data_IF_224791442801
#
_entry.id   IF_224791442801
#
_cell.length_a   1.000
_cell.length_b   1.000
_cell.length_c   1.000
_cell.angle_alpha   90.00
_cell.angle_beta   90.00
_cell.angle_gamma   90.00
#
_symmetry.space_group_name_H-M   'P 1'
#
loop_
_entity.id
_entity.type
_entity.pdbx_description
1 polymer ?
#
# COMPACT_ATOMS: atom_id res chain seq x y z
N UNK A 1 -15.97 4.18 -53.19
CA UNK A 1 -17.04 4.90 -52.69
C UNK A 1 -16.47 5.15 -51.40
N UNK A 2 -16.31 6.60 -51.31
CA UNK A 2 -16.45 7.37 -50.16
C UNK A 2 -14.83 7.24 -49.15
N UNK A 3 -13.85 7.55 -49.14
CA UNK A 3 -13.12 7.88 -48.22
C UNK A 3 -12.77 9.58 -47.52
N UNK A 4 -12.76 9.39 -46.06
CA UNK A 4 -13.11 11.10 -45.48
C UNK A 4 -13.42 10.21 -44.02
N UNK A 5 -12.85 11.01 -43.08
CA UNK A 5 -11.48 11.91 -42.57
C UNK A 5 -10.89 10.75 -41.86
N UNK A 6 -9.36 11.55 -41.99
CA UNK A 6 -8.41 11.27 -40.32
C UNK A 6 -7.38 12.22 -40.44
N UNK A 7 -7.99 13.84 -39.70
CA UNK A 7 -7.31 14.57 -38.75
C UNK A 7 -6.28 14.34 -38.27
N UNK A 8 -4.90 14.80 -38.75
CA UNK A 8 -3.59 14.55 -38.37
C UNK A 8 -3.74 15.85 -37.63
N UNK A 9 -3.16 15.88 -36.13
CA UNK A 9 -3.28 17.69 -35.61
C UNK A 9 -1.79 17.21 -35.54
N UNK A 10 -0.89 17.64 -36.38
CA UNK A 10 0.76 18.49 -36.03
C UNK A 10 0.05 19.96 -35.27
N UNK A 11 1.08 19.19 -34.06
CA UNK A 11 0.92 20.62 -32.93
C UNK A 11 2.70 21.29 -33.38
N UNK A 12 2.60 22.16 -34.30
CA UNK A 12 3.65 23.38 -33.70
C UNK A 12 3.87 23.53 -32.71
N UNK A 13 5.22 23.54 -32.48
CA UNK A 13 5.79 24.45 -31.00
C UNK A 13 5.33 26.26 -31.46
N UNK A 14 4.90 26.74 -31.32
CA UNK A 14 4.79 27.95 -31.35
C UNK A 14 4.67 28.51 -29.97
N UNK A 15 6.37 29.19 -29.59
CA UNK A 15 6.19 29.86 -28.47
C UNK A 15 5.18 31.35 -28.58
N UNK A 16 3.81 31.42 -27.71
CA UNK A 16 3.73 32.66 -26.82
C UNK A 16 3.71 32.95 -26.05
N UNK A 17 4.82 34.21 -26.07
CA UNK A 17 5.46 35.05 -25.27
C UNK A 17 4.12 36.49 -25.83
N UNK A 18 3.26 36.89 -25.01
CA UNK A 18 2.45 37.99 -25.13
C UNK A 18 1.39 37.82 -23.56
N UNK A 19 1.66 37.91 -22.34
CA UNK A 19 1.44 38.43 -21.47
C UNK A 19 0.66 39.94 -21.11
N UNK A 20 -0.40 40.23 -22.10
CA UNK A 20 -0.97 41.51 -21.46
C UNK A 20 -1.39 41.98 -20.44
N UNK A 21 -0.52 42.86 -19.69
CA UNK A 21 -0.52 43.95 -18.01
C UNK A 21 -1.99 44.76 -18.51
N UNK A 22 -2.83 44.13 -17.38
CA UNK A 22 -4.41 44.45 -17.31
C UNK A 22 -4.46 45.71 -17.15
N UNK A 23 -3.74 46.55 -17.67
CA UNK A 23 -3.96 47.80 -17.73
C UNK A 23 -3.33 48.85 -18.73
N UNK A 24 -2.67 48.10 -19.69
CA UNK A 24 -2.33 48.68 -20.85
C UNK A 24 -2.12 48.11 -22.38
N UNK A 25 -3.40 47.97 -23.06
CA UNK A 25 -3.37 47.09 -24.33
C UNK A 25 -2.62 47.41 -25.36
N UNK A 26 -1.10 47.09 -25.07
CA UNK A 26 0.01 46.92 -25.81
C UNK A 26 1.05 45.77 -25.77
N UNK A 27 1.14 45.35 -26.24
CA UNK A 27 2.24 43.99 -26.62
C UNK A 27 3.13 44.22 -25.87
N UNK A 28 3.48 43.44 -24.52
CA UNK A 28 4.44 43.59 -23.60
C UNK A 28 5.41 42.33 -23.97
N UNK A 29 6.97 42.88 -23.52
CA UNK A 29 8.19 42.26 -24.12
C UNK A 29 8.66 41.73 -23.81
N UNK A 30 8.53 41.47 -22.38
CA UNK A 30 8.65 40.17 -20.95
C UNK A 30 9.67 41.06 -20.67
N UNK A 31 10.81 41.96 -20.72
CA UNK A 31 12.12 42.61 -20.18
C UNK A 31 11.93 42.66 -18.89
N UNK A 32 12.65 42.25 -17.77
CA UNK A 32 12.99 42.45 -16.11
C UNK A 32 14.09 43.34 -16.01
N UNK A 33 14.29 44.53 -15.21
CA UNK A 33 12.89 44.42 -14.23
C UNK A 33 11.86 45.50 -14.78
N UNK A 34 11.94 45.63 -15.91
CA UNK A 34 10.84 46.60 -16.36
C UNK A 34 10.38 46.52 -17.88
N UNK A 35 9.55 46.27 -18.65
CA UNK A 35 9.48 46.08 -19.84
C UNK A 35 9.97 47.60 -20.89
N UNK A 36 10.44 47.07 -21.80
CA UNK A 36 11.25 48.34 -22.93
C UNK A 36 10.44 49.18 -23.27
N UNK A 37 9.04 49.21 -23.37
CA UNK A 37 8.02 50.23 -23.78
C UNK A 37 7.59 51.07 -22.48
N UNK A 38 7.78 50.42 -20.86
CA UNK A 38 7.60 51.09 -20.19
C UNK A 38 8.87 52.25 -19.72
N UNK A 39 9.88 51.65 -20.01
CA UNK A 39 10.98 52.34 -19.74
C UNK A 39 11.20 53.62 -20.60
N UNK A 40 11.09 53.33 -22.27
CA UNK A 40 10.91 54.61 -23.28
C UNK A 40 9.98 55.61 -23.32
N UNK A 41 8.92 55.27 -22.43
CA UNK A 41 7.50 56.31 -22.25
C UNK A 41 7.41 56.87 -21.03
N UNK A 42 8.56 56.58 -20.12
CA UNK A 42 8.87 57.08 -18.72
C UNK A 42 7.64 56.70 -17.84
N UNK A 43 7.12 55.54 -17.57
CA UNK A 43 6.21 55.30 -16.54
C UNK A 43 6.15 54.11 -16.33
N UNK A 44 5.66 53.92 -15.22
CA UNK A 44 6.03 52.70 -14.07
C UNK A 44 5.39 51.70 -14.33
N UNK A 45 6.07 50.91 -14.36
CA UNK A 45 5.87 48.96 -14.54
C UNK A 45 5.49 48.70 -13.67
N UNK A 46 3.65 47.89 -14.01
CA UNK A 46 2.76 47.13 -13.11
C UNK A 46 3.34 45.31 -12.67
N UNK A 47 5.09 45.69 -12.80
CA UNK A 47 5.86 44.15 -12.77
C UNK A 47 5.10 42.99 -12.95
N UNK A 48 5.77 42.08 -13.10
CA UNK A 48 4.91 40.79 -13.58
C UNK A 48 5.01 39.65 -11.93
N UNK A 49 3.68 38.82 -12.73
CA UNK A 49 2.83 38.74 -10.90
C UNK A 49 4.14 36.82 -10.90
N UNK A 50 4.44 37.00 -9.42
CA UNK A 50 5.42 35.83 -9.18
C UNK A 50 4.88 34.83 -8.94
N UNK A 51 3.87 34.12 -9.21
CA UNK A 51 3.72 33.04 -9.44
C UNK A 51 2.44 32.66 -10.20
N UNK A 52 2.37 31.51 -10.68
CA UNK A 52 1.84 31.46 -12.39
C UNK A 52 0.02 30.37 -11.86
N UNK A 53 -1.09 31.58 -12.40
CA UNK A 53 -2.19 31.37 -12.22
C UNK A 53 -3.09 30.45 -13.52
N UNK A 54 -3.13 29.25 -12.68
CA UNK A 54 -3.84 28.32 -13.88
C UNK A 54 -5.35 28.77 -13.91
N UNK A 55 -5.94 29.47 -15.52
CA UNK A 55 -7.16 29.08 -15.52
C UNK A 55 -7.91 28.44 -16.68
N UNK A 56 -8.75 27.20 -15.92
CA UNK A 56 -9.41 26.62 -16.63
C UNK A 56 -10.30 26.87 -18.34
N UNK A 57 -10.06 26.51 -19.05
CA UNK A 57 -10.43 26.28 -20.10
C UNK A 57 -11.95 25.94 -20.04
N UNK A 58 -13.08 27.76 -20.59
CA UNK A 58 -14.29 27.91 -20.33
C UNK A 58 -15.01 26.38 -21.17
N UNK A 59 -15.75 25.93 -20.72
CA UNK A 59 -16.88 25.15 -20.90
C UNK A 59 -17.88 26.27 -21.34
N UNK A 60 -18.53 26.38 -22.69
CA UNK A 60 -19.61 26.69 -22.46
C UNK A 60 -21.16 26.14 -21.88
N UNK A 61 -21.45 26.92 -21.42
CA UNK A 61 -22.79 27.16 -20.75
C UNK A 61 -23.05 26.91 -19.12
N UNK A 62 -23.32 28.06 -18.90
CA UNK A 62 -23.70 28.33 -17.67
C UNK A 62 -23.78 29.41 -16.84
N UNK A 63 -24.74 30.42 -16.58
CA UNK A 63 -25.33 31.83 -16.18
C UNK A 63 -23.99 31.80 -14.56
N UNK A 64 -23.72 32.93 -14.64
CA UNK A 64 -23.45 33.82 -13.00
C UNK A 64 -23.85 33.83 -12.27
N UNK A 65 -23.70 32.82 -11.00
CA UNK A 65 -24.42 33.54 -9.41
C UNK A 65 -23.54 34.40 -8.98
N UNK A 66 -24.03 35.44 -8.68
CA UNK A 66 -23.37 36.75 -8.28
C UNK A 66 -22.82 36.31 -7.19
N UNK A 67 -21.35 36.72 -7.37
CA UNK A 67 -20.52 36.84 -5.64
C UNK A 67 -20.60 37.80 -4.41
N UNK A 68 -21.10 36.81 -3.38
CA UNK A 68 -21.58 37.94 -2.10
C UNK A 68 -19.99 38.33 -1.58
N UNK A 69 -19.53 39.41 -1.47
CA UNK A 69 -18.29 39.84 -0.69
C UNK A 69 -18.20 38.90 0.68
N UNK A 70 -17.30 38.24 1.02
CA UNK A 70 -17.01 37.91 2.41
C UNK A 70 -15.48 38.62 2.77
N UNK A 71 -15.90 39.88 3.55
CA UNK A 71 -14.56 40.47 4.86
C UNK A 71 -13.78 39.46 5.09
N UNK A 72 -12.34 39.86 5.15
CA UNK A 72 -11.70 38.78 5.72
C UNK A 72 -11.53 39.35 7.84
N UNK A 73 -11.55 38.35 8.50
CA UNK A 73 -11.40 38.46 9.81
C UNK A 73 -10.31 37.48 9.98
N UNK A 74 -9.15 37.36 10.20
CA UNK A 74 -7.91 36.72 10.75
C UNK A 74 -9.03 36.33 12.54
N UNK A 75 -8.49 35.22 12.23
CA UNK A 75 -9.24 34.26 13.60
C UNK A 75 -7.85 33.45 14.32
N UNK A 76 -7.79 34.07 15.39
CA UNK A 76 -6.07 33.74 16.51
C UNK A 76 -6.92 32.36 17.11
N UNK A 77 -6.03 30.96 17.10
CA UNK A 77 -6.72 29.53 17.41
C UNK A 77 -6.47 29.38 18.49
N UNK A 78 -7.45 29.28 19.44
CA UNK A 78 -7.45 29.13 20.60
C UNK A 78 -7.89 27.64 20.93
N UNK A 79 -6.72 27.10 22.08
CA UNK A 79 -6.31 25.51 22.52
C UNK A 79 -7.85 25.18 22.53
N UNK A 80 -8.36 23.65 21.37
CA UNK A 80 -9.51 23.51 21.80
C UNK A 80 -9.36 21.83 22.90
N UNK A 81 -9.97 21.94 23.62
CA UNK A 81 -10.64 20.74 24.57
C UNK A 81 -11.75 20.35 24.29
N UNK A 82 -11.52 18.72 23.92
CA UNK A 82 -12.39 18.26 23.60
C UNK A 82 -14.24 17.85 24.62
N UNK A 83 -15.06 18.72 23.87
CA UNK A 83 -16.59 18.00 24.45
C UNK A 83 -16.90 16.91 23.47
N UNK A 84 -17.37 15.92 23.97
CA UNK A 84 -17.83 14.94 23.59
C UNK A 84 -19.37 14.43 22.66
N UNK A 85 -20.21 15.80 23.42
CA UNK A 85 -21.53 15.48 23.14
C UNK A 85 -22.11 15.83 21.68
N UNK A 86 -21.59 16.00 20.87
CA UNK A 86 -21.91 16.50 19.71
C UNK A 86 -21.77 15.92 18.34
N UNK A 87 -21.57 14.58 18.50
CA UNK A 87 -20.98 13.65 17.54
C UNK A 87 -22.22 13.24 16.23
N UNK A 88 -23.29 13.10 16.45
CA UNK A 88 -24.48 12.61 15.82
C UNK A 88 -24.88 12.88 15.00
N UNK A 89 -24.10 14.48 14.03
CA UNK A 89 -25.03 14.99 13.07
C UNK A 89 -23.71 15.65 12.24
N UNK A 90 -23.15 14.61 11.94
CA UNK A 90 -21.92 14.97 11.20
C UNK A 90 -21.57 14.24 9.31
N UNK A 91 -21.86 14.95 8.53
CA UNK A 91 -21.86 14.07 7.35
C UNK A 91 -20.87 14.63 6.57
N UNK A 92 -20.40 13.76 5.66
CA UNK A 92 -18.91 13.49 4.77
C UNK A 92 -19.50 14.06 3.60
N UNK A 93 -18.73 15.16 2.94
CA UNK A 93 -19.06 15.34 1.10
C UNK A 93 -19.05 14.23 0.61
N UNK A 94 -20.08 14.38 -0.44
CA UNK A 94 -20.57 12.84 -1.60
C UNK A 94 -19.21 12.48 -2.06
N UNK A 95 -18.33 13.34 -2.52
CA UNK A 95 -17.08 13.13 -3.50
C UNK A 95 -15.85 12.38 -2.14
N UNK A 96 -16.30 12.61 -0.92
CA UNK A 96 -15.05 11.99 -0.14
C UNK A 96 -15.85 10.67 -0.14
N UNK A 97 -17.12 10.74 0.36
CA UNK A 97 -17.41 9.27 0.90
C UNK A 97 -17.60 8.12 -0.56
N UNK A 98 -17.49 8.98 -1.74
CA UNK A 98 -17.35 7.90 -2.88
C UNK A 98 -16.05 7.70 -3.06
N UNK A 99 -14.83 8.68 -2.91
CA UNK A 99 -13.98 7.90 -3.06
C UNK A 99 -13.43 6.59 -1.54
N UNK A 100 -14.18 7.40 -0.74
CA UNK A 100 -13.71 6.05 0.29
C UNK A 100 -14.51 5.18 0.03
N UNK A 101 -16.15 4.62 -0.16
CA UNK A 101 -16.61 3.82 -1.10
C UNK A 101 -15.93 3.02 -2.09
N UNK A 102 -15.05 3.71 -2.56
CA UNK A 102 -14.43 2.93 -4.28
C UNK A 102 -13.30 1.90 -3.70
N UNK A 103 -12.44 2.86 -2.64
CA UNK A 103 -11.60 2.05 -1.89
C UNK A 103 -11.88 0.66 -1.28
N UNK A 104 -13.10 0.58 -0.47
CA UNK A 104 -13.55 -0.27 0.17
C UNK A 104 -14.02 -1.53 -1.00
N UNK A 105 -14.08 -1.05 -1.97
CA UNK A 105 -14.86 -1.91 -3.01
C UNK A 105 -13.94 -2.16 -3.38
N UNK A 106 -12.54 -1.95 -3.97
CA UNK A 106 -11.33 -2.13 -4.45
C UNK A 106 -10.46 -3.30 -3.68
N UNK A 107 -10.80 -3.12 -2.16
CA UNK A 107 -10.14 -4.33 -1.52
C UNK A 107 -11.11 -5.31 -0.28
N UNK A 108 -12.39 -5.34 -1.18
CA UNK A 108 -13.27 -6.04 -0.09
C UNK A 108 -14.34 -6.74 -1.52
N UNK A 109 -13.98 -8.55 -1.41
CA UNK A 109 -15.30 -8.59 -2.80
C UNK A 109 -16.62 -8.49 -2.42
N UNK A 110 -16.98 -8.29 -3.89
CA UNK A 110 -18.08 -8.31 -3.94
C UNK A 110 -19.63 -8.94 -3.22
N UNK A 111 -19.40 -10.14 -2.92
CA UNK A 111 -19.78 -11.13 -2.37
C UNK A 111 -20.22 -10.77 -0.56
N UNK A 112 -19.31 -10.17 -0.31
CA UNK A 112 -19.13 -9.65 0.92
C UNK A 112 -19.19 -8.38 1.77
N UNK A 113 -19.73 -7.38 0.64
CA UNK A 113 -20.27 -6.15 1.02
C UNK A 113 -21.36 -6.31 1.12
N UNK A 114 -21.95 -6.91 1.51
CA UNK A 114 -23.71 -6.71 2.07
C UNK A 114 -23.27 -6.85 3.69
N UNK A 115 -22.07 -7.26 4.40
CA UNK A 115 -22.18 -8.12 5.55
C UNK A 115 -21.33 -7.13 6.27
N UNK A 116 -20.73 -5.58 5.25
CA UNK A 116 -19.86 -4.31 6.19
C UNK A 116 -20.54 -3.88 7.27
N UNK A 117 -21.55 -4.29 7.60
CA UNK A 117 -23.09 -3.96 9.05
C UNK A 117 -22.72 -4.69 10.33
N UNK A 118 -21.94 -5.99 10.10
CA UNK A 118 -21.76 -6.74 11.33
C UNK A 118 -20.36 -7.37 11.31
N UNK A 119 -19.05 -6.44 11.33
CA UNK A 119 -18.05 -6.37 10.69
C UNK A 119 -17.36 -6.42 12.19
N UNK A 120 -18.09 -7.79 13.42
CA UNK A 120 -17.64 -7.95 14.60
C UNK A 120 -16.66 -9.55 13.94
N UNK A 121 -16.94 -10.27 12.77
CA UNK A 121 -16.69 -11.74 12.83
C UNK A 121 -16.46 -11.68 11.42
N UNK A 122 -16.04 -11.05 10.29
CA UNK A 122 -15.45 -10.90 9.04
C UNK A 122 -13.84 -11.27 9.53
N UNK A 123 -12.64 -12.21 9.68
CA UNK A 123 -11.39 -12.59 9.73
C UNK A 123 -10.72 -11.58 8.68
N UNK A 124 -9.98 -10.92 9.68
CA UNK A 124 -9.24 -9.92 9.09
C UNK A 124 -8.15 -10.70 7.90
N UNK A 125 -8.49 -10.06 6.29
CA UNK A 125 -8.07 -9.99 5.14
C UNK A 125 -6.37 -9.45 5.59
N UNK A 126 -5.33 -9.60 4.74
CA UNK A 126 -4.33 -9.71 4.60
C UNK A 126 -4.64 -7.82 3.24
N UNK A 127 -3.97 -7.17 4.41
CA UNK A 127 -4.15 -5.51 3.25
C UNK A 127 -5.51 -5.15 3.05
N UNK A 128 -6.35 -5.36 3.31
CA UNK A 128 -8.12 -5.45 2.99
C UNK A 128 -8.57 -5.23 4.56
N UNK A 129 -8.19 -5.30 5.67
CA UNK A 129 -9.54 -5.68 6.55
C UNK A 129 -9.84 -3.95 7.50
N UNK A 130 -8.78 -3.35 7.58
CA UNK A 130 -8.45 -1.89 8.10
C UNK A 130 -9.31 -0.92 6.78
N UNK A 131 -9.37 -0.90 6.12
CA UNK A 131 -9.92 0.05 4.75
C UNK A 131 -11.41 0.24 4.90
N UNK A 132 -12.16 -0.64 5.96
CA UNK A 132 -13.74 -0.47 6.56
C UNK A 132 -13.62 0.38 7.66
N UNK A 133 -12.72 1.20 7.79
CA UNK A 133 -12.29 2.05 9.31
C UNK A 133 -12.74 3.49 8.40
N UNK A 134 -11.92 3.41 7.35
CA UNK A 134 -12.16 4.91 6.77
C UNK A 134 -13.45 5.79 6.72
N UNK A 135 -14.35 5.65 6.65
CA UNK A 135 -15.85 5.83 6.90
C UNK A 135 -15.44 6.77 8.39
N UNK A 136 -15.60 5.80 9.38
CA UNK A 136 -15.35 6.25 10.69
C UNK A 136 -14.39 7.27 11.19
N UNK A 137 -12.91 7.03 10.40
CA UNK A 137 -12.03 7.96 10.70
C UNK A 137 -12.45 9.33 9.85
N UNK A 138 -13.05 9.28 8.88
CA UNK A 138 -13.19 10.32 7.70
C UNK A 138 -14.35 11.33 8.46
N UNK A 139 -15.29 10.44 9.38
CA UNK A 139 -16.34 11.34 10.82
C UNK A 139 -15.91 11.79 12.10
N UNK A 140 -14.49 11.16 12.47
CA UNK A 140 -14.14 11.21 13.47
C UNK A 140 -12.67 12.55 13.34
N UNK A 141 -12.32 12.51 12.49
CA UNK A 141 -11.03 13.76 12.52
C UNK A 141 -11.39 14.54 12.07
N UNK A 142 -12.95 14.90 11.25
CA UNK A 142 -13.40 16.34 10.82
C UNK A 142 -11.80 17.24 10.57
N UNK A 143 -11.15 17.00 9.82
CA UNK A 143 -10.14 17.88 9.13
C UNK A 143 -10.74 17.86 7.41
N UNK A 144 -10.55 18.72 6.77
CA UNK A 144 -10.61 18.79 4.96
C UNK A 144 -8.80 18.65 4.69
N UNK A 145 -8.38 18.14 5.37
CA UNK A 145 -6.46 18.29 5.27
C UNK A 145 -6.24 17.08 5.00
N UNK A 146 -5.51 16.33 6.01
CA UNK A 146 -4.59 15.54 5.62
C UNK A 146 -5.45 13.89 5.53
N UNK A 147 -6.01 13.24 6.15
CA UNK A 147 -7.13 11.77 6.01
C UNK A 147 -7.79 11.70 4.60
N UNK A 148 -8.50 13.28 4.29
CA UNK A 148 -9.67 13.17 2.87
C UNK A 148 -8.32 13.60 1.82
N UNK A 149 -7.09 14.16 1.95
CA UNK A 149 -6.13 14.25 0.78
C UNK A 149 -5.37 12.75 0.43
N UNK A 150 -5.29 12.02 1.02
CA UNK A 150 -4.63 10.70 1.21
C UNK A 150 -5.57 9.46 0.90
N UNK A 151 -7.08 9.32 1.55
CA UNK A 151 -8.05 8.87 0.83
C UNK A 151 -8.07 9.25 -0.57
N UNK A 152 -8.30 10.47 -1.28
CA UNK A 152 -8.59 11.06 -2.56
C UNK A 152 -7.45 10.33 -3.36
N UNK A 153 -5.75 10.33 -3.55
CA UNK A 153 -4.79 10.14 -3.31
C UNK A 153 -4.51 8.46 -3.64
N UNK A 154 -5.47 7.53 -2.36
CA UNK A 154 -5.41 6.14 -3.32
C UNK A 154 -6.49 6.09 -4.07
N UNK A 155 -7.71 6.48 -3.79
CA UNK A 155 -8.96 6.26 -4.70
C UNK A 155 -8.21 6.93 -6.06
N UNK A 156 -7.49 7.55 -6.46
CA UNK A 156 -7.17 8.36 -8.29
C UNK A 156 -6.55 7.50 -8.70
N UNK A 157 -5.13 6.74 -7.42
CA UNK A 157 -4.05 5.73 -8.11
C UNK A 157 -4.96 4.44 -8.58
N UNK A 158 -6.09 3.83 -7.30
CA UNK A 158 -7.08 2.76 -7.93
C UNK A 158 -7.57 3.43 -9.49
N UNK A 159 -8.11 4.46 -9.67
CA UNK A 159 -9.11 5.04 -11.28
C UNK A 159 -7.88 4.59 -12.01
N UNK A 160 -6.67 5.19 -11.70
CA UNK A 160 -5.77 5.09 -12.89
C UNK A 160 -5.04 3.71 -13.27
N UNK A 161 -5.10 2.39 -12.34
CA UNK A 161 -4.66 1.31 -12.36
C UNK A 161 -5.78 0.52 -13.21
N UNK A 162 -6.68 0.76 -12.86
CA UNK A 162 -8.12 0.04 -12.89
C UNK A 162 -8.20 0.78 -15.19
N UNK A 163 -8.35 1.88 -15.46
CA UNK A 163 -7.82 2.46 -16.87
C UNK A 163 -6.78 1.61 -17.79
N UNK A 164 -5.90 0.81 -16.61
CA UNK A 164 -4.69 0.96 -17.75
C UNK A 164 -4.02 1.68 -18.32
N UNK A 165 -3.62 2.89 -17.67
CA UNK A 165 -3.11 4.10 -18.25
C UNK A 165 -1.56 3.68 -17.59
N UNK A 166 -0.61 3.17 -18.77
CA UNK A 166 0.93 2.88 -18.70
C UNK A 166 1.51 3.92 -18.09
N UNK A 167 1.21 5.43 -18.14
CA UNK A 167 1.82 6.40 -17.21
C UNK A 167 1.13 6.77 -15.95
N UNK A 168 2.25 6.97 -15.05
CA UNK A 168 1.46 7.99 -13.62
C UNK A 168 1.32 9.38 -14.34
N UNK A 169 -0.27 9.73 -14.07
CA UNK A 169 -0.61 10.86 -14.66
C UNK A 169 0.28 11.69 -13.36
N UNK A 170 0.20 12.89 -14.27
CA UNK A 170 1.24 14.27 -13.51
C UNK A 170 0.29 14.50 -12.39
N UNK A 171 -1.26 14.35 -12.86
CA UNK A 171 -1.99 14.86 -11.51
C UNK A 171 -2.14 14.07 -10.22
N UNK A 172 -1.75 12.66 -10.59
CA UNK A 172 -1.71 11.73 -9.09
C UNK A 172 -0.15 12.46 -8.31
N UNK A 173 0.74 12.02 -9.44
CA UNK A 173 2.11 12.95 -8.51
C UNK A 173 2.02 14.41 -7.79
N UNK A 174 1.28 14.97 -8.24
CA UNK A 174 0.73 16.44 -8.21
C UNK A 174 0.13 16.24 -6.62
N UNK A 175 -1.35 15.31 -6.44
CA UNK A 175 -2.00 14.96 -5.68
C UNK A 175 -1.32 14.56 -4.48
N UNK A 176 -0.31 13.50 -4.93
CA UNK A 176 0.10 12.73 -3.87
C UNK A 176 1.66 13.63 -3.22
N UNK A 177 2.43 14.46 -3.92
CA UNK A 177 3.40 15.11 -3.38
C UNK A 177 2.16 16.38 -2.06
N UNK A 178 1.49 16.46 -2.94
CA UNK A 178 0.58 17.66 -2.10
C UNK A 178 -0.01 16.75 -0.90
N UNK A 179 -0.76 15.97 -0.22
CA UNK A 179 -0.99 14.93 0.35
C UNK A 179 0.45 14.78 1.68
N UNK A 180 1.76 14.39 0.86
CA UNK A 180 2.62 14.38 1.49
C UNK A 180 3.31 15.51 2.22
N UNK A 181 3.25 16.42 2.11
CA UNK A 181 3.13 17.85 2.43
C UNK A 181 2.61 18.13 3.36
N UNK A 182 1.19 18.02 3.46
CA UNK A 182 0.04 17.99 4.14
C UNK A 182 0.15 17.09 5.80
N UNK A 183 0.47 16.06 5.28
CA UNK A 183 1.19 14.76 6.32
C UNK A 183 2.52 14.98 7.08
N UNK A 184 2.84 15.65 6.39
CA UNK A 184 4.50 16.23 7.00
C UNK A 184 4.58 17.57 7.70
N UNK A 185 3.60 18.15 7.46
CA UNK A 185 3.39 19.86 8.39
C UNK A 185 2.41 19.56 9.45
N UNK A 186 1.27 18.42 9.18
CA UNK A 186 0.50 17.53 10.85
C UNK A 186 1.57 16.68 11.71
N UNK A 187 2.75 16.25 10.96
CA UNK A 187 3.36 15.88 12.20
C UNK A 187 4.78 16.66 12.49
N UNK A 188 5.32 17.85 11.60
CA UNK A 188 5.78 18.79 12.67
C UNK A 188 5.21 19.51 13.63
N UNK A 189 3.51 19.73 13.40
CA UNK A 189 2.73 20.44 14.17
C UNK A 189 2.21 20.06 15.78
N UNK A 190 2.44 18.42 15.47
CA UNK A 190 1.84 17.71 16.86
C UNK A 190 2.68 17.09 17.85
N UNK A 191 3.91 17.86 17.98
CA UNK A 191 4.92 17.85 18.82
C UNK A 191 5.09 16.28 19.64
N UNK A 192 4.15 15.30 20.26
CA UNK A 192 4.45 14.60 21.16
C UNK A 192 3.58 13.21 20.64
N UNK A 193 2.67 13.47 19.84
CA UNK A 193 1.44 12.19 19.88
C UNK A 193 0.95 11.69 18.33
N UNK A 194 1.13 10.90 17.81
CA UNK A 194 0.80 10.39 16.21
C UNK A 194 -0.55 10.26 16.47
N UNK A 195 -1.91 9.69 15.39
CA UNK A 195 -3.01 9.72 15.77
C UNK A 195 -3.79 8.98 14.97
N UNK A 196 -4.61 8.12 15.06
CA UNK A 196 -5.61 6.96 14.00
C UNK A 196 -5.17 7.60 12.79
N UNK A 197 -5.26 8.81 12.36
CA UNK A 197 -5.36 9.40 11.41
C UNK A 197 -4.26 9.22 10.03
N UNK A 198 -3.42 9.81 11.15
CA UNK A 198 -1.80 9.95 10.55
C UNK A 198 -1.30 8.32 9.72
N UNK A 199 -1.81 7.21 11.26
CA UNK A 199 -1.68 5.87 10.07
C UNK A 199 -2.17 5.05 9.83
N UNK A 200 -3.63 6.20 9.37
CA UNK A 200 -4.64 5.71 8.22
C UNK A 200 -3.94 6.42 6.49
N UNK A 201 -3.56 7.32 7.10
CA UNK A 201 -2.95 8.57 5.94
C UNK A 201 -1.89 7.59 5.72
N UNK A 202 -0.69 7.74 6.44
CA UNK A 202 0.42 6.79 6.02
C UNK A 202 0.14 5.42 5.00
N UNK A 203 -0.80 4.62 5.62
CA UNK A 203 -1.41 3.22 5.06
C UNK A 203 -1.80 3.77 3.67
N UNK A 204 -2.89 5.00 3.45
CA UNK A 204 -3.17 5.12 1.82
C UNK A 204 -1.92 5.77 0.99
N UNK A 205 -0.74 6.27 1.60
CA UNK A 205 0.10 6.83 0.54
C UNK A 205 1.33 5.50 -0.02
N UNK A 206 1.35 5.09 1.28
CA UNK A 206 1.95 2.88 1.29
C UNK A 206 1.49 2.31 0.02
N UNK A 207 0.26 2.48 -0.34
CA UNK A 207 -0.93 1.59 -1.19
C UNK A 207 -0.52 2.49 -2.31
N UNK A 208 -0.71 3.76 -2.27
CA UNK A 208 -0.86 4.22 -3.25
C UNK A 208 0.71 4.28 -4.14
N UNK A 209 1.77 4.34 -3.29
CA UNK A 209 2.93 3.87 -4.26
C UNK A 209 2.96 1.92 -4.52
N UNK A 210 2.44 1.38 -3.97
CA UNK A 210 2.37 -0.23 -4.83
C UNK A 210 1.44 -0.24 -5.67
N UNK A 211 0.49 0.52 -5.65
CA UNK A 211 -0.44 0.81 -6.82
C UNK A 211 0.31 1.46 -8.07
N UNK A 212 1.09 2.41 -7.73
CA UNK A 212 1.80 2.96 -8.74
C UNK A 212 2.74 2.73 -9.53
N UNK A 213 3.48 1.67 -8.62
CA UNK A 213 4.84 0.87 -9.03
C UNK A 213 5.77 1.58 -9.14
N UNK A 214 5.94 2.57 -8.55
CA UNK A 214 6.86 3.60 -8.65
C UNK A 214 8.33 3.23 -8.03
N UNK A 215 9.36 4.09 -8.08
CA UNK A 215 10.84 3.24 -7.26
C UNK A 215 10.92 2.31 -6.90
N UNK A 216 11.73 1.12 -6.94
CA UNK A 216 11.22 0.03 -6.74
C UNK A 216 11.62 -0.01 -5.02
N UNK A 217 11.84 0.87 -4.30
CA UNK A 217 11.60 0.70 -2.90
C UNK A 217 10.89 1.70 -1.87
N UNK A 218 10.17 2.77 -2.68
CA UNK A 218 9.26 4.00 -2.36
C UNK A 218 8.45 3.55 -1.42
N UNK A 219 7.52 2.21 -1.33
CA UNK A 219 6.71 1.85 -0.10
C UNK A 219 7.73 1.18 1.06
N UNK A 220 8.98 1.05 1.25
CA UNK A 220 9.34 0.74 1.97
C UNK A 220 9.69 1.81 2.84
N UNK A 221 9.66 2.91 2.42
CA UNK A 221 10.31 4.18 2.76
C UNK A 221 9.02 4.78 4.12
N UNK A 222 7.95 4.22 3.63
CA UNK A 222 6.83 4.73 4.28
C UNK A 222 6.67 3.46 5.11
N UNK A 223 6.77 2.44 4.93
CA UNK A 223 6.89 1.26 6.28
C UNK A 223 7.78 1.62 7.27
N UNK A 224 8.91 2.01 7.14
CA UNK A 224 10.35 2.92 7.84
C UNK A 224 9.36 4.07 8.68
N UNK A 225 8.34 5.09 8.44
CA UNK A 225 7.99 5.90 8.82
C UNK A 225 6.30 5.12 10.02
N UNK A 226 6.13 4.45 9.16
CA UNK A 226 4.94 3.51 9.93
C UNK A 226 5.36 2.94 11.23
N UNK A 227 6.84 2.28 10.92
CA UNK A 227 7.39 1.29 12.36
C UNK A 227 7.70 2.32 13.50
N UNK A 228 8.32 3.87 13.14
CA UNK A 228 8.60 4.92 13.61
C UNK A 228 7.26 5.57 14.55
N UNK A 229 6.25 5.74 13.76
CA UNK A 229 5.09 5.89 14.32
C UNK A 229 4.21 4.72 15.29
N UNK A 230 4.47 3.53 14.53
CA UNK A 230 4.21 2.27 15.54
C UNK A 230 4.67 2.20 16.88
N UNK A 231 6.29 1.98 17.29
CA UNK A 231 6.85 1.95 18.24
C UNK A 231 6.72 3.16 19.35
N UNK A 232 6.72 3.85 18.87
CA UNK A 232 6.31 5.24 19.54
C UNK A 232 4.84 5.19 20.49
N UNK A 233 3.57 4.89 19.65
CA UNK A 233 2.78 4.98 20.78
C UNK A 233 2.58 3.77 21.14
N UNK A 234 3.51 2.35 21.46
CA UNK A 234 3.52 1.53 22.64
C UNK A 234 2.87 0.20 22.13
N UNK A 235 2.85 -0.58 21.71
CA UNK A 235 1.83 -2.08 21.92
C UNK A 235 0.40 -2.12 22.38
N UNK A 236 0.45 -1.51 23.68
CA UNK A 236 -1.06 -1.48 24.07
C UNK A 236 -1.92 -0.58 23.22
N UNK A 237 -1.60 0.15 22.60
CA UNK A 237 -2.28 1.57 21.43
C UNK A 237 -3.19 0.57 21.22
N UNK A 238 -2.62 -0.48 20.19
CA UNK A 238 -3.20 -1.24 18.97
C UNK A 238 -3.87 -2.81 19.80
N UNK A 239 -4.42 -2.41 21.14
CA UNK A 239 -5.20 -3.89 21.68
C UNK A 239 -6.41 -3.97 21.01
N UNK A 240 -6.60 -2.53 21.04
CA UNK A 240 -8.59 -2.73 20.43
C UNK A 240 -8.61 -1.44 19.42
N UNK A 241 -10.16 -1.58 19.13
CA UNK A 241 -10.82 -0.29 17.75
C UNK A 241 -9.83 -0.33 16.66
N UNK A 242 -10.49 0.82 15.97
CA UNK A 242 -9.83 1.45 14.97
C UNK A 242 -7.82 1.21 15.05
N UNK A 243 -6.88 1.64 15.97
CA UNK A 243 -5.70 0.85 15.99
C UNK A 243 -5.29 0.09 15.69
N UNK A 244 -6.53 -1.16 16.34
CA UNK A 244 -5.94 -2.38 16.10
C UNK A 244 -5.92 -2.93 14.15
N UNK A 245 -7.37 -2.48 14.22
CA UNK A 245 -7.30 -2.68 12.76
C UNK A 245 -6.49 -2.29 11.87
N UNK A 246 -6.21 -1.09 12.01
CA UNK A 246 -4.51 -0.80 11.27
C UNK A 246 -3.36 -1.10 11.18
N UNK A 247 -3.22 -1.47 12.75
CA UNK A 247 -2.26 -2.30 12.89
C UNK A 247 -1.75 -3.71 12.36
N UNK A 248 -2.76 -4.66 12.21
CA UNK A 248 -3.10 -5.82 11.69
C UNK A 248 -3.17 -5.52 10.54
N UNK A 249 -3.58 -4.34 9.95
CA UNK A 249 -3.57 -4.37 7.86
C UNK A 249 -2.01 -3.99 7.67
N UNK A 250 -1.17 -3.30 8.62
CA UNK A 250 -0.02 -2.85 8.35
C UNK A 250 1.18 -4.30 8.65
N UNK A 251 0.90 -5.00 9.45
CA UNK A 251 1.68 -6.40 9.91
C UNK A 251 2.20 -7.15 9.35
N UNK A 252 1.53 -7.46 7.53
CA UNK A 252 2.07 -8.18 6.59
C UNK A 252 3.02 -7.16 5.92
N UNK A 253 2.83 -5.87 5.63
CA UNK A 253 3.91 -4.80 5.30
C UNK A 253 5.48 -5.02 5.85
N UNK A 254 4.57 -4.60 7.39
CA UNK A 254 5.92 -4.70 8.08
C UNK A 254 6.87 -6.76 8.00
N UNK A 255 5.95 -7.50 7.74
CA UNK A 255 6.74 -8.57 7.84
C UNK A 255 7.95 -8.67 6.69
N UNK A 256 6.90 -8.30 5.43
CA UNK A 256 7.85 -8.28 4.17
C UNK A 256 8.86 -7.48 3.79
N UNK A 257 9.04 -6.15 4.57
CA UNK A 257 9.90 -5.24 4.25
C UNK A 257 11.15 -6.09 5.05
N UNK A 258 10.68 -6.77 6.72
CA UNK A 258 11.83 -7.42 6.96
C UNK A 258 12.56 -8.72 6.33
N UNK A 259 11.99 -9.16 5.97
CA UNK A 259 12.00 -10.13 5.28
C UNK A 259 12.92 -10.10 3.82
N UNK A 260 12.62 -9.35 3.24
CA UNK A 260 13.31 -8.34 2.20
C UNK A 260 14.60 -7.61 2.76
N UNK A 261 14.24 -6.61 3.31
CA UNK A 261 15.53 -5.85 4.18
C UNK A 261 16.97 -6.79 4.50
N UNK A 262 16.23 -8.10 5.09
CA UNK A 262 17.44 -9.31 5.87
C UNK A 262 17.27 -8.45 7.03
N UNK A 263 16.59 -8.03 7.83
CA UNK A 263 16.58 -7.52 8.81
C UNK A 263 15.67 -7.66 9.96
N UNK A 264 15.94 -8.27 11.04
CA UNK A 264 15.21 -8.00 12.35
C UNK A 264 14.21 -6.36 12.49
N UNK A 265 12.65 -6.70 12.70
CA UNK A 265 11.97 -5.90 13.10
C UNK A 265 11.44 -5.86 14.42
N UNK A 266 10.69 -5.06 14.75
CA UNK A 266 10.14 -4.62 16.16
C UNK A 266 8.90 -5.53 16.29
N UNK A 267 8.22 -5.31 15.59
CA UNK A 267 7.19 -6.67 15.24
C UNK A 267 7.23 -8.50 15.99
N UNK A 268 8.79 -8.58 16.18
CA UNK A 268 9.46 -9.76 16.47
C UNK A 268 9.44 -9.78 18.28
N UNK A 269 9.53 -8.59 18.62
CA UNK A 269 9.80 -8.90 20.57
C UNK A 269 8.56 -9.09 21.16
N UNK A 270 8.17 -9.71 22.43
CA UNK A 270 7.76 -10.76 22.62
C UNK A 270 6.49 -9.31 23.38
N UNK A 271 6.35 -8.37 23.42
CA UNK A 271 5.34 -6.49 23.22
C UNK A 271 4.71 -6.97 22.48
N UNK A 272 4.72 -7.14 21.45
CA UNK A 272 4.51 -6.67 19.66
C UNK A 272 3.69 -8.05 19.18
N UNK A 273 4.46 -9.10 20.01
CA UNK A 273 3.50 -10.36 19.63
C UNK A 273 2.16 -10.89 21.00
N UNK A 274 2.45 -10.02 22.00
CA UNK A 274 0.86 -10.37 22.51
C UNK A 274 0.12 -9.00 22.70
N UNK A 275 1.03 -7.37 22.44
CA UNK A 275 0.43 -6.20 23.40
C UNK A 275 -1.09 -5.80 22.02
N UNK A 276 -0.49 -6.26 21.08
CA UNK A 276 -1.77 -5.44 20.25
C UNK A 276 -2.54 -6.85 20.35
N UNK A 277 -2.84 -7.85 20.15
CA UNK A 277 -3.79 -9.01 20.26
C UNK A 277 -4.36 -9.54 21.82
N UNK A 278 -4.22 -8.41 22.60
CA UNK A 278 -4.37 -8.97 24.14
C UNK A 278 -5.85 -8.39 24.14
N UNK A 279 -6.38 -7.53 23.98
CA UNK A 279 -7.74 -7.60 23.50
C UNK A 279 -8.76 -8.16 22.52
N UNK A 280 -8.13 -8.41 21.81
CA UNK A 280 -8.78 -8.83 20.49
C UNK A 280 -7.95 -10.13 19.87
N UNK A 281 -8.20 -11.14 19.87
CA UNK A 281 -7.02 -12.13 19.48
C UNK A 281 -6.21 -12.25 17.98
N UNK A 282 -5.34 -12.81 17.92
CA UNK A 282 -4.59 -13.00 16.65
C UNK A 282 -5.75 -13.67 15.49
N UNK A 283 -6.09 -13.61 14.53
CA UNK A 283 -6.26 -14.75 13.21
C UNK A 283 -5.16 -15.92 12.79
N UNK A 284 -5.88 -16.68 12.12
CA UNK A 284 -4.84 -17.83 11.38
C UNK A 284 -3.51 -16.93 11.17
N UNK A 285 -4.31 -16.02 10.09
CA UNK A 285 -3.33 -14.81 9.51
C UNK A 285 -2.47 -14.34 9.88
N UNK A 286 -2.39 -13.84 11.25
CA UNK A 286 -1.98 -13.00 12.17
C UNK A 286 -0.80 -14.03 12.99
N UNK A 287 -1.32 -15.16 13.08
CA UNK A 287 -0.25 -16.48 14.07
C UNK A 287 0.67 -16.96 12.85
N UNK A 288 0.19 -17.05 11.40
CA UNK A 288 0.95 -17.52 10.18
C UNK A 288 2.32 -15.96 10.22
N UNK A 289 2.23 -14.83 10.39
CA UNK A 289 3.29 -13.76 10.17
C UNK A 289 3.70 -13.44 11.36
N UNK A 290 3.35 -14.23 12.86
CA UNK A 290 4.08 -14.72 13.77
C UNK A 290 5.34 -15.33 13.42
N UNK A 291 5.16 -16.45 13.25
CA UNK A 291 5.88 -17.21 12.62
C UNK A 291 7.11 -16.98 11.75
N UNK A 292 6.57 -15.82 10.73
CA UNK A 292 7.71 -15.27 9.74
C UNK A 292 9.14 -14.40 10.08
N UNK A 293 8.45 -14.01 10.87
CA UNK A 293 9.05 -12.38 11.69
C UNK A 293 10.61 -13.39 12.06
N UNK A 294 10.46 -14.84 12.52
CA UNK A 294 11.59 -15.33 13.07
C UNK A 294 12.71 -15.28 11.81
N UNK A 295 12.03 -15.45 10.73
CA UNK A 295 13.16 -15.51 9.50
C UNK A 295 13.98 -14.42 9.12
N UNK A 296 14.09 -12.96 8.93
CA UNK A 296 14.76 -12.47 8.60
C UNK A 296 15.86 -12.37 9.19
N UNK A 297 16.22 -12.07 10.94
CA UNK A 297 17.81 -11.96 11.34
C UNK A 297 18.36 -13.57 11.40
N UNK A 298 17.66 -14.84 10.19
CA UNK A 298 18.25 -16.00 9.89
C UNK A 298 19.05 -16.29 8.66
N UNK A 299 18.17 -15.55 8.04
CA UNK A 299 18.36 -15.09 6.51
C UNK A 299 19.67 -14.10 6.29
N UNK A 300 19.69 -12.74 7.26
CA UNK A 300 21.21 -12.04 7.25
C UNK A 300 22.54 -12.71 7.73
N UNK A 301 22.01 -13.62 9.03
CA UNK A 301 23.47 -14.68 8.87
C UNK A 301 23.71 -15.61 7.99
N UNK A 302 23.03 -15.84 7.42
CA UNK A 302 23.20 -17.07 6.39
C UNK A 302 23.91 -16.11 5.27
N UNK A 303 23.37 -14.96 5.01
CA UNK A 303 24.23 -13.87 3.74
C UNK A 303 25.36 -13.66 3.88
N UNK A 304 25.72 -13.77 5.59
CA UNK A 304 27.06 -13.31 6.37
C UNK A 304 28.03 -14.62 6.14
N UNK A 305 27.52 -15.32 6.21
CA UNK A 305 27.88 -16.89 6.10
C UNK A 305 28.63 -17.47 5.05
N UNK A 306 27.56 -16.90 3.94
CA UNK A 306 27.76 -17.01 2.19
C UNK A 306 28.80 -15.80 1.95
N UNK A 307 29.30 -14.77 2.25
CA UNK A 307 29.84 -13.61 1.85
C UNK A 307 31.17 -13.76 2.23
N UNK A 308 31.47 -14.11 3.48
CA UNK A 308 32.80 -14.08 4.16
C UNK A 308 33.42 -15.59 4.47
N UNK A 309 33.03 -16.50 3.29
CA UNK A 309 33.91 -17.95 3.42
C UNK A 309 34.56 -18.28 4.45
N UNK A 310 33.92 -18.63 5.93
CA UNK A 310 34.90 -18.76 7.04
C UNK A 310 35.09 -20.23 6.95
N UNK A 311 36.23 -20.71 7.52
CA UNK A 311 36.94 -21.91 7.96
C UNK A 311 36.06 -22.39 9.21
N UNK A 312 35.60 -21.67 10.24
CA UNK A 312 34.95 -22.64 11.10
C UNK A 312 33.85 -22.49 11.14
N UNK A 313 32.84 -22.33 10.12
CA UNK A 313 31.11 -21.98 9.55
C UNK A 313 30.61 -23.68 9.96
N UNK A 314 30.90 -24.59 10.44
CA UNK A 314 30.17 -25.72 10.44
C UNK A 314 29.38 -25.79 11.59
N UNK A 315 29.58 -25.26 12.86
CA UNK A 315 28.85 -25.48 14.05
C UNK A 315 27.29 -23.92 13.85
N UNK A 316 27.91 -23.14 12.90
CA UNK A 316 26.99 -22.03 13.06
C UNK A 316 25.80 -22.37 11.34
N UNK A 317 26.53 -23.03 10.68
CA UNK A 317 25.39 -24.14 9.67
C UNK A 317 24.66 -24.82 10.34
N UNK A 318 25.45 -25.59 10.82
CA UNK A 318 24.00 -26.56 11.84
C UNK A 318 22.98 -25.77 12.67
N UNK A 319 23.71 -24.63 13.59
CA UNK A 319 22.78 -23.46 14.27
C UNK A 319 21.28 -22.93 13.48
N UNK A 320 21.93 -22.51 12.27
CA UNK A 320 21.03 -21.95 11.30
C UNK A 320 20.63 -23.62 10.45
N UNK A 321 20.60 -24.37 9.99
CA UNK A 321 19.94 -25.30 9.70
C UNK A 321 18.83 -25.96 10.87
N UNK A 322 18.96 -26.05 12.33
CA UNK A 322 18.25 -26.56 12.92
C UNK A 322 17.24 -25.27 13.39
N UNK A 323 17.52 -24.09 13.47
CA UNK A 323 16.62 -22.57 13.34
C UNK A 323 15.70 -22.62 12.54
N UNK A 324 16.12 -22.83 11.24
CA UNK A 324 14.73 -23.51 10.30
C UNK A 324 13.86 -24.00 9.76
N UNK A 325 14.68 -25.67 10.34
CA UNK A 325 13.56 -26.91 10.88
C UNK A 325 12.37 -26.55 11.60
N UNK A 326 12.77 -25.58 13.03
CA UNK A 326 12.15 -25.39 13.90
C UNK A 326 11.35 -24.34 13.42
N UNK A 327 11.15 -23.53 12.29
CA UNK A 327 10.37 -22.58 11.74
C UNK A 327 9.27 -23.22 10.90
N UNK A 328 9.77 -24.51 10.33
CA UNK A 328 9.47 -25.46 9.53
C UNK A 328 8.16 -26.27 10.16
N UNK A 329 8.50 -26.97 11.32
CA UNK A 329 7.89 -27.21 12.43
C UNK A 329 6.73 -26.42 12.90
N UNK A 330 6.77 -25.08 13.45
CA UNK A 330 5.96 -24.31 13.69
C UNK A 330 5.37 -23.77 12.21
N UNK A 331 5.09 -23.11 11.25
CA UNK A 331 4.33 -23.63 10.03
C UNK A 331 3.59 -24.85 9.58
N UNK A 332 3.73 -25.90 9.84
CA UNK A 332 3.31 -27.28 10.16
C UNK A 332 2.34 -27.30 11.14
N UNK A 333 2.86 -27.28 11.75
CA UNK A 333 1.56 -26.86 12.98
C UNK A 333 0.50 -25.77 12.75
N UNK A 334 1.17 -24.65 12.31
CA UNK A 334 -0.32 -24.02 12.05
C UNK A 334 -1.10 -24.32 10.91
N UNK A 335 -0.42 -25.01 10.23
CA UNK A 335 -1.32 -25.76 8.84
C UNK A 335 -1.88 -26.79 9.06
N UNK A 336 -1.69 -27.31 10.23
CA UNK A 336 -2.61 -28.58 10.86
C UNK A 336 -3.77 -27.72 11.65
N UNK A 337 -3.66 -26.72 13.11
CA UNK A 337 -4.33 -25.84 13.10
C UNK A 337 -5.53 -25.53 12.46
N UNK A 338 -4.88 -24.70 11.08
CA UNK A 338 -5.42 -24.04 10.25
C UNK A 338 -6.36 -24.96 9.43
N UNK A 339 -6.22 -25.99 8.86
CA UNK A 339 -7.05 -27.27 8.59
C UNK A 339 -8.42 -27.96 9.83
N UNK A 340 -8.03 -27.72 10.93
CA UNK A 340 -8.94 -28.15 11.92
C UNK A 340 -10.13 -27.20 11.89
N UNK A 341 -9.57 -25.92 11.66
CA UNK A 341 -10.79 -24.91 11.99
C UNK A 341 -11.93 -24.87 10.54
N UNK A 342 -11.77 -26.00 9.93
CA UNK A 342 -12.36 -25.51 8.65
C UNK A 342 -12.80 -27.17 8.34
N UNK A 343 -14.24 -27.18 7.82
CA UNK A 343 -15.02 -28.44 7.12
C UNK A 343 -14.78 -28.96 5.89
N UNK A 344 -13.70 -30.39 5.71
CA UNK A 344 -13.49 -30.06 4.25
C UNK A 344 -11.94 -29.49 4.14
N UNK A 345 -11.65 -30.40 2.95
CA UNK A 345 -10.14 -29.71 2.17
C UNK A 345 -9.85 -28.09 2.33
N UNK A 346 -8.51 -27.67 2.23
CA UNK A 346 -8.54 -25.88 2.49
C UNK A 346 -8.50 -26.02 0.86
N UNK A 347 -8.17 -26.66 0.00
CA UNK A 347 -8.11 -26.31 -1.78
C UNK A 347 -8.84 -27.51 -1.90
N UNK A 348 -8.80 -27.06 -3.48
CA UNK A 348 -9.25 -28.22 -4.76
C UNK A 348 -8.05 -28.03 -5.29
N UNK A 349 -7.60 -29.21 -6.40
CA UNK A 349 -6.88 -29.15 -7.30
C UNK A 349 -7.98 -29.64 -9.14
N UNK A 350 -8.11 -28.38 -9.84
CA UNK A 350 -8.60 -28.33 -10.81
C UNK A 350 -7.86 -28.48 -12.14
N UNK A 351 -8.11 -30.09 -12.70
CA UNK A 351 -7.08 -30.02 -13.96
C UNK A 351 -7.92 -29.51 -14.98
N UNK A 352 -7.45 -29.24 -16.19
CA UNK A 352 -7.65 -28.68 -17.18
C UNK A 352 -7.67 -30.02 -18.39
N UNK A 353 -8.88 -30.46 -18.68
CA UNK A 353 -8.73 -31.77 -19.63
C UNK A 353 -8.38 -31.23 -21.12
N UNK A 354 -8.38 -30.07 -21.56
CA UNK A 354 -8.36 -29.52 -22.71
C UNK A 354 -6.76 -28.93 -22.77
N UNK A 355 -5.77 -29.01 -22.31
CA UNK A 355 -4.10 -28.81 -22.65
C UNK A 355 -3.59 -29.81 -22.33
N UNK A 356 -2.79 -30.06 -23.58
CA UNK A 356 -1.41 -30.69 -23.68
C UNK A 356 -0.49 -30.84 -22.80
N UNK A 357 -0.17 -29.50 -21.84
CA UNK A 357 0.42 -29.22 -20.57
C UNK A 357 -0.56 -29.84 -19.48
N UNK A 358 -0.87 -30.26 -18.68
CA UNK A 358 -1.57 -30.53 -17.29
C UNK A 358 -1.19 -29.54 -16.47
N UNK A 359 -2.41 -28.37 -16.98
CA UNK A 359 -1.75 -27.06 -16.28
C UNK A 359 -3.04 -27.21 -14.84
N UNK A 360 -2.32 -27.68 -13.63
CA UNK A 360 -3.21 -27.47 -12.41
C UNK A 360 -3.35 -26.52 -11.52
N UNK A 361 -5.00 -26.18 -11.39
CA UNK A 361 -5.20 -24.80 -11.06
C UNK A 361 -5.37 -25.12 -9.27
N UNK A 362 -5.22 -24.57 -8.55
CA UNK A 362 -5.63 -24.34 -7.07
C UNK A 362 -6.98 -23.52 -7.31
N UNK A 363 -7.87 -23.95 -6.07
CA UNK A 363 -9.42 -23.57 -6.56
C UNK A 363 -9.74 -23.39 -4.42
N UNK A 364 -10.05 -22.21 -4.18
CA UNK A 364 -10.60 -21.92 -2.78
C UNK A 364 -11.84 -21.37 -2.14
N UNK A 365 -11.87 -22.23 -1.10
CA UNK A 365 -13.44 -21.65 -0.57
C UNK A 365 -13.36 -19.92 -0.91
N UNK A 366 -12.43 -19.25 -0.17
CA UNK A 366 -12.61 -18.20 0.07
C UNK A 366 -11.06 -17.66 -0.08
N UNK A 367 -11.08 -16.06 -0.45
CA UNK A 367 -9.78 -15.67 -0.27
C UNK A 367 -8.68 -15.61 0.55
N UNK A 368 -9.61 -15.67 1.83
CA UNK A 368 -8.44 -15.57 3.31
C UNK A 368 -7.79 -16.85 3.21
N UNK A 369 -8.40 -17.78 2.78
CA UNK A 369 -7.75 -19.25 2.54
C UNK A 369 -6.38 -19.03 1.31
N UNK A 370 -7.19 -18.32 0.46
CA UNK A 370 -6.27 -18.48 -0.43
C UNK A 370 -4.65 -18.13 -0.37
N UNK A 371 -5.06 -16.73 0.44
CA UNK A 371 -4.35 -15.62 0.83
C UNK A 371 -3.00 -16.53 2.24
N UNK A 372 -3.80 -16.97 3.01
CA UNK A 372 -3.28 -17.73 4.15
C UNK A 372 -2.68 -19.04 3.77
N UNK A 373 -2.66 -19.76 2.47
CA UNK A 373 -2.23 -20.55 1.95
C UNK A 373 -0.81 -20.84 1.20
N UNK A 374 -1.11 -19.49 0.15
CA UNK A 374 -0.07 -18.69 -0.41
C UNK A 374 1.05 -18.42 0.78
N UNK A 375 1.09 -17.21 1.52
CA UNK A 375 1.95 -17.28 2.36
C UNK A 375 2.86 -18.14 3.05
N UNK A 376 1.77 -19.31 3.67
CA UNK A 376 2.39 -20.37 3.88
C UNK A 376 3.66 -21.17 3.59
N UNK A 377 3.05 -21.31 1.85
CA UNK A 377 3.98 -22.14 1.09
C UNK A 377 5.20 -21.21 0.56
N UNK A 378 4.92 -19.51 0.96
CA UNK A 378 6.14 -18.53 0.38
C UNK A 378 7.10 -19.25 1.69
N UNK A 379 6.55 -18.89 2.89
CA UNK A 379 7.37 -18.98 4.41
C UNK A 379 8.36 -20.43 4.02
N UNK A 380 7.43 -21.62 3.87
CA UNK A 380 8.02 -23.04 3.90
C UNK A 380 8.83 -23.01 2.70
N UNK A 381 8.79 -22.32 1.59
CA UNK A 381 9.59 -22.70 0.15
C UNK A 381 11.04 -21.56 0.49
N UNK A 382 10.65 -20.60 1.09
CA UNK A 382 11.82 -20.09 2.21
C UNK A 382 12.60 -21.20 2.76
N UNK A 383 12.13 -21.69 3.64
CA UNK A 383 12.94 -22.34 4.98
C UNK A 383 13.87 -23.48 3.97
N UNK A 384 13.12 -24.05 2.88
CA UNK A 384 13.36 -25.54 2.25
C UNK A 384 14.85 -24.50 1.88
N UNK A 385 14.26 -23.54 0.82
CA UNK A 385 15.76 -23.04 0.12
C UNK A 385 16.93 -23.03 0.84
N UNK A 386 16.97 -22.35 1.88
CA UNK A 386 18.00 -21.93 2.75
C UNK A 386 18.15 -23.53 3.04
N UNK A 387 17.40 -24.39 4.20
CA UNK A 387 18.64 -25.67 4.37
C UNK A 387 19.14 -26.14 3.39
N UNK A 388 18.92 -26.02 2.10
CA UNK A 388 19.29 -26.94 0.98
C UNK A 388 20.77 -26.02 1.02
N UNK A 389 20.49 -24.64 0.55
CA UNK A 389 21.49 -24.11 0.63
C UNK A 389 22.64 -24.76 1.44
N UNK A 390 22.32 -24.63 3.04
CA UNK A 390 23.12 -24.80 3.69
C UNK A 390 23.91 -26.61 3.72
N UNK A 391 23.12 -27.29 3.20
CA UNK A 391 23.58 -28.56 3.39
C UNK A 391 24.35 -28.78 1.91
N UNK A 392 23.99 -27.90 0.85
CA UNK A 392 25.05 -28.14 -0.34
C UNK A 392 26.40 -27.26 -0.11
N UNK A 393 26.35 -26.34 1.28
CA UNK A 393 27.89 -25.65 1.65
C UNK A 393 28.49 -26.70 2.60
N UNK A 394 28.37 -27.57 3.24
CA UNK A 394 28.70 -28.65 4.13
C UNK A 394 29.24 -29.96 3.31
N UNK A 395 29.38 -30.02 1.99
CA UNK A 395 29.92 -31.00 1.46
C UNK A 395 29.52 -32.44 1.74
N UNK A 396 28.85 -32.52 3.05
CA UNK A 396 28.67 -33.71 3.50
C UNK A 396 27.12 -34.70 2.82
N UNK A 397 26.85 -33.92 2.25
CA UNK A 397 25.53 -34.19 1.65
C UNK A 397 25.19 -34.46 0.04
N UNK A 398 25.44 -36.04 -0.25
CA UNK A 398 24.80 -36.29 -1.59
C UNK A 398 23.36 -35.71 -1.77
N UNK A 399 22.73 -34.92 -2.11
CA UNK A 399 21.37 -34.71 -2.19
C UNK A 399 20.31 -35.44 -3.53
N UNK A 400 19.69 -36.39 -2.93
CA UNK A 400 18.85 -37.39 -4.15
C UNK A 400 17.71 -35.72 -5.19
N UNK A 401 17.85 -36.31 -6.30
CA UNK A 401 16.70 -35.11 -7.18
C UNK A 401 15.73 -34.86 -6.71
N UNK A 402 15.11 -35.56 -5.60
CA UNK A 402 13.69 -35.25 -4.87
C UNK A 402 13.98 -34.10 -3.74
N UNK A 403 15.27 -34.18 -2.98
CA UNK A 403 15.62 -33.25 -2.16
C UNK A 403 16.04 -32.04 -2.56
N UNK A 404 16.92 -31.75 -3.63
CA UNK A 404 17.12 -30.65 -4.18
C UNK A 404 16.04 -29.95 -4.88
N UNK A 405 14.70 -30.40 -5.01
CA UNK A 405 13.64 -29.54 -5.96
C UNK A 405 12.79 -29.41 -4.74
N UNK A 406 12.92 -30.01 -3.41
CA UNK A 406 12.06 -30.16 -2.14
C UNK A 406 11.20 -28.51 -2.29
N UNK A 407 11.99 -27.23 -2.18
CA UNK A 407 11.32 -25.94 -2.27
C UNK A 407 10.33 -25.57 -3.27
N UNK A 408 10.60 -26.36 -4.30
CA UNK A 408 9.60 -25.97 -5.86
C UNK A 408 8.28 -26.37 -5.68
N UNK A 409 8.15 -27.69 -4.87
CA UNK A 409 6.86 -27.75 -4.60
C UNK A 409 5.88 -26.53 -3.56
N UNK A 410 6.51 -26.28 -2.76
CA UNK A 410 5.54 -24.97 -2.40
C UNK A 410 5.08 -23.84 -3.28
N UNK A 411 6.74 -23.53 -3.58
CA UNK A 411 6.60 -22.34 -4.75
C UNK A 411 5.34 -23.04 -6.05
N UNK A 412 5.33 -23.83 -6.55
CA UNK A 412 4.68 -24.62 -7.33
C UNK A 412 3.20 -24.42 -7.18
N UNK A 413 2.80 -24.28 -5.49
CA UNK A 413 1.52 -24.27 -4.90
C UNK A 413 1.03 -22.97 -5.36
N UNK A 414 1.91 -21.88 -5.06
CA UNK A 414 1.47 -20.78 -5.16
C UNK A 414 1.32 -20.21 -6.35
N UNK A 415 2.09 -20.34 -7.52
CA UNK A 415 2.01 -20.25 -8.93
C UNK A 415 0.65 -20.98 -9.34
N UNK A 416 0.20 -21.92 -9.18
CA UNK A 416 -1.24 -23.03 -9.37
C UNK A 416 -2.44 -21.74 -8.71
N UNK A 417 -2.15 -20.96 -7.44
CA UNK A 417 -2.96 -20.17 -7.17
C UNK A 417 -3.17 -18.70 -7.32
N UNK A 418 -2.28 -18.44 -8.14
CA UNK A 418 -2.75 -17.15 -9.52
C UNK A 418 -3.84 -17.10 -10.13
N UNK A 419 -4.18 -18.51 -10.46
CA UNK A 419 -5.59 -17.74 -11.44
C UNK A 419 -6.63 -17.83 -10.57
N UNK A 420 -6.90 -18.57 -9.85
CA UNK A 420 -7.93 -18.14 -7.89
C UNK A 420 -7.58 -16.46 -8.01
N UNK A 421 -6.66 -15.70 -7.55
CA UNK A 421 -6.42 -14.55 -6.80
C UNK A 421 -6.25 -13.89 -8.12
N UNK A 422 -6.46 -14.15 -9.33
CA UNK A 422 -6.44 -12.78 -10.59
C UNK A 422 -7.77 -13.08 -10.93
N UNK A 423 -9.09 -13.62 -10.37
CA UNK A 423 -10.50 -13.16 -10.82
C UNK A 423 -10.60 -11.72 -10.81
N UNK A 424 -11.47 -11.45 -11.56
CA UNK A 424 -12.22 -10.22 -11.69
C UNK A 424 -12.92 -9.96 -10.47
N UNK A 425 -13.47 -10.60 -9.57
CA UNK A 425 -14.28 -10.75 -8.67
C UNK A 425 -13.62 -9.86 -7.43
N UNK A 426 -12.17 -10.17 -7.25
CA UNK A 426 -10.89 -9.77 -6.31
C UNK A 426 -10.57 -8.72 -7.11
N UNK A 427 -10.87 -7.82 -7.62
CA UNK A 427 -10.04 -7.09 -7.94
C UNK A 427 -8.99 -6.53 -8.17
N UNK A 428 -8.38 -5.22 -6.79
CA UNK A 428 -7.18 -5.54 -6.95
C UNK A 428 -6.55 -5.78 -5.35
N UNK A 429 -7.66 -6.73 -5.02
CA UNK A 429 -7.19 -7.19 -3.49
C UNK A 429 -6.69 -8.48 -4.46
N UNK A 430 -7.04 -9.05 -5.10
CA UNK A 430 -6.13 -10.17 -5.58
C UNK A 430 -4.76 -10.53 -6.27
N UNK A 431 -4.75 -9.56 -7.38
CA UNK A 431 -3.12 -9.19 -7.64
C UNK A 431 -1.97 -8.31 -6.68
N UNK A 432 -2.68 -7.83 -5.72
CA UNK A 432 -2.13 -7.41 -4.52
C UNK A 432 -1.18 -8.81 -3.50
N UNK A 433 -2.23 -9.41 -3.48
CA UNK A 433 -2.12 -10.57 -2.80
C UNK A 433 -1.00 -11.79 -3.17
N UNK A 434 -1.13 -11.49 -4.89
CA UNK A 434 0.29 -12.36 -5.45
C UNK A 434 1.16 -11.97 -5.24
N UNK A 435 1.07 -10.35 -5.65
CA UNK A 435 2.37 -9.80 -5.39
C UNK A 435 3.55 -9.89 -4.25
N UNK A 436 2.42 -9.46 -2.70
CA UNK A 436 2.86 -10.45 -1.76
C UNK A 436 3.54 -11.25 -1.34
N UNK A 437 3.11 -12.17 -1.92
CA UNK A 437 3.90 -13.62 -1.74
C UNK A 437 5.02 -14.30 -2.81
N UNK A 438 5.41 -13.01 -3.60
CA UNK A 438 5.93 -13.47 -5.06
C UNK A 438 7.66 -13.34 -3.93
N UNK A 439 8.34 -14.17 -3.99
CA UNK A 439 9.89 -14.34 -2.89
C UNK A 439 10.72 -13.49 -3.50
N UNK A 440 10.56 -12.85 -4.58
CA UNK A 440 11.48 -11.90 -5.62
C UNK A 440 10.66 -10.40 -5.54
N UNK A 441 10.61 -10.07 -4.41
CA UNK A 441 10.42 -8.23 -4.62
C UNK A 441 10.53 -7.87 -6.01
N UNK A 442 10.90 -8.06 -6.70
CA UNK A 442 10.62 -7.44 -8.13
C UNK A 442 10.19 -8.12 -9.41
N UNK A 443 9.34 -9.23 -9.40
CA UNK A 443 8.54 -9.49 -10.33
C UNK A 443 6.70 -9.63 -9.90
N UNK A 444 6.14 -8.66 -9.95
CA UNK A 444 4.60 -9.20 -10.81
C UNK A 444 4.07 -7.73 -10.68
N UNK A 445 4.37 -6.47 -10.64
CA UNK A 445 4.20 -4.97 -11.22
C UNK A 445 4.41 -5.04 -11.87
N UNK A 446 4.76 -5.41 -13.11
CA UNK A 446 5.61 -4.82 -14.26
C UNK A 446 4.89 -5.97 -15.71
N UNK A 447 4.27 -7.08 -15.26
CA UNK A 447 3.38 -7.90 -16.53
C UNK A 447 1.98 -7.43 -16.31
N UNK A 448 1.72 -5.93 -17.46
CA UNK A 448 0.73 -5.55 -18.18
C UNK A 448 1.25 -5.07 -19.07
#
# INVERSE_FOLDING_TARGET
MSAKHAEIIKLEYKYSGSGLTRKCRRQCDGSRPSCSQCRHTGRICAGYPPDFEFVSAKVYGRQPIRSIRSTTKKSRMTRRTTNPENCLTRTLTPAIQDAANLIIRSYVPENEIPWLNNIRNTQPRICGGWVVTLPELLVVYNSDELLPAAVKTLALSIVSKQQHRRETSPTIRQFYGSTLRLLQQSLTQQGSGYTAEHLAAMMCLTLTELMLGTENDAWMVHIDGISAMVQHQGSAFFAKGIPHRLFTGFRPLLVFKAIISRSSSFIAEQQWVSGPFRDIPATPMQNLLTEAVALPPILRRLDLLLSLQTANSDSEKEALEITLHEILQRLRMWEEEYQGTRIGPLYWALEDSTSQCKDVRLWFDDVTVANALTHYWAFTAICLLHIQKLQLLSQLYILDDTARLGYLRPLIKVCQSIPFLLQESLSLYGPSSVALSSVDGSGYFQME
#
